data_IF_471547199443
#
_entry.id   IF_471547199443
#
_cell.length_a   1.000
_cell.length_b   1.000
_cell.length_c   1.000
_cell.angle_alpha   90.00
_cell.angle_beta   90.00
_cell.angle_gamma   90.00
#
_symmetry.space_group_name_H-M   'P 1'
#
loop_
_entity.id
_entity.type
_entity.pdbx_description
1 polymer ?
#
# COMPACT_ATOMS: atom_id res chain seq x y z
N UNK A 1 13.12 46.00 3.74
CA UNK A 1 13.66 45.87 5.18
C UNK A 1 12.83 45.69 6.24
N UNK A 2 12.94 44.68 7.06
CA UNK A 2 12.90 44.29 8.52
C UNK A 2 13.36 42.69 9.01
N UNK A 3 13.73 42.46 10.10
CA UNK A 3 14.75 42.08 10.32
C UNK A 3 14.39 40.68 10.69
N UNK A 4 15.50 39.34 9.77
CA UNK A 4 15.22 38.24 10.92
C UNK A 4 15.98 38.25 12.27
N UNK A 5 15.15 37.21 13.05
CA UNK A 5 15.50 36.81 14.77
C UNK A 5 15.82 35.49 14.30
N UNK A 6 17.42 34.77 14.99
CA UNK A 6 17.47 33.63 14.80
C UNK A 6 17.45 33.21 16.41
N UNK A 7 17.05 31.65 15.89
CA UNK A 7 16.80 31.32 17.86
C UNK A 7 17.90 30.01 17.64
N UNK A 8 18.63 30.33 18.49
CA UNK A 8 19.96 28.92 18.74
C UNK A 8 18.78 28.13 19.16
N UNK A 9 18.94 26.40 18.37
CA UNK A 9 18.53 25.29 19.20
C UNK A 9 19.40 24.89 20.45
N UNK A 10 18.60 24.73 21.80
CA UNK A 10 19.13 24.76 23.25
C UNK A 10 19.11 22.81 23.20
N UNK A 11 20.52 22.26 23.30
CA UNK A 11 20.77 20.77 23.96
C UNK A 11 19.66 20.55 25.05
N UNK A 12 19.17 19.52 25.09
CA UNK A 12 18.74 18.47 26.33
C UNK A 12 19.18 16.97 26.35
N UNK A 13 20.00 16.89 27.42
CA UNK A 13 20.71 15.36 27.42
C UNK A 13 19.48 14.42 28.40
N UNK A 14 19.25 13.62 27.78
CA UNK A 14 17.95 12.37 28.65
C UNK A 14 19.47 11.57 29.04
N UNK A 15 20.19 10.75 30.38
CA UNK A 15 20.99 10.23 30.20
C UNK A 15 20.29 8.78 31.16
N UNK A 16 20.27 7.92 31.03
CA UNK A 16 20.80 6.38 31.60
C UNK A 16 19.34 5.52 32.16
N UNK A 17 19.47 4.75 31.49
CA UNK A 17 19.14 3.23 32.31
C UNK A 17 19.39 2.51 31.58
N UNK A 18 19.66 0.91 32.45
CA UNK A 18 20.89 -0.20 32.23
C UNK A 18 19.94 -1.48 32.91
N UNK A 19 20.21 -2.23 31.97
CA UNK A 19 19.60 -3.69 33.31
C UNK A 19 20.85 -5.28 32.31
N UNK A 20 20.97 -5.78 32.58
CA UNK A 20 21.72 -6.78 32.28
C UNK A 20 21.40 -8.49 31.68
N UNK A 21 22.14 -9.23 31.74
CA UNK A 21 21.75 -9.88 30.25
C UNK A 21 21.42 -11.28 31.29
N UNK A 22 20.72 -11.98 31.42
CA UNK A 22 20.75 -13.82 30.98
C UNK A 22 20.42 -14.27 29.90
N UNK A 23 20.31 -15.90 29.69
CA UNK A 23 20.72 -16.38 28.08
C UNK A 23 19.86 -17.76 28.23
N UNK A 24 19.65 -18.86 27.49
CA UNK A 24 18.31 -19.35 27.18
C UNK A 24 18.36 -20.97 27.17
N UNK A 25 17.20 -21.60 26.95
CA UNK A 25 16.72 -21.68 25.87
C UNK A 25 15.33 -22.17 25.96
N UNK A 26 14.12 -22.02 25.18
CA UNK A 26 13.67 -23.53 23.86
C UNK A 26 12.68 -22.52 23.40
N UNK A 27 12.05 -23.44 21.93
CA UNK A 27 11.48 -23.09 21.01
C UNK A 27 10.76 -22.40 20.76
N UNK A 28 10.32 -21.58 19.43
CA UNK A 28 9.52 -20.81 18.99
C UNK A 28 7.97 -21.58 18.15
N UNK A 29 7.39 -21.56 19.18
CA UNK A 29 5.92 -21.50 18.31
C UNK A 29 5.72 -20.50 17.89
N UNK A 30 4.87 -20.32 16.37
CA UNK A 30 4.50 -19.87 15.73
C UNK A 30 3.04 -18.48 16.63
N UNK A 31 3.78 -17.21 16.90
CA UNK A 31 2.37 -16.54 16.92
C UNK A 31 2.11 -16.37 15.96
N UNK A 32 0.52 -16.14 15.09
CA UNK A 32 -0.37 -15.88 14.38
C UNK A 32 -0.35 -14.31 14.45
N UNK A 33 0.02 -13.56 13.15
CA UNK A 33 0.16 -11.98 13.33
C UNK A 33 -0.53 -11.36 14.19
N UNK A 34 -0.23 -10.62 14.89
CA UNK A 34 -1.15 -9.71 16.53
C UNK A 34 -1.10 -8.81 15.34
N UNK A 35 -2.41 -7.94 14.79
CA UNK A 35 -3.07 -6.62 14.98
C UNK A 35 -2.45 -5.61 16.15
N UNK A 36 -1.33 -4.57 15.67
CA UNK A 36 -0.92 -3.88 16.84
C UNK A 36 -2.08 -3.10 17.34
N UNK A 37 -2.50 -3.58 18.80
CA UNK A 37 -3.32 -3.05 20.16
C UNK A 37 -3.32 -1.56 20.12
N UNK A 38 -4.07 -0.45 19.75
CA UNK A 38 -4.40 0.69 20.60
C UNK A 38 -3.26 1.84 20.59
N UNK A 39 -2.78 2.63 20.14
CA UNK A 39 -1.99 3.52 20.28
C UNK A 39 -2.84 5.18 20.12
N UNK A 40 -3.34 5.46 21.32
CA UNK A 40 -3.51 6.82 21.04
C UNK A 40 -2.35 7.88 20.59
N UNK A 41 -2.52 8.09 19.46
CA UNK A 41 -1.72 9.10 18.36
C UNK A 41 -1.96 10.37 19.14
N UNK A 42 -0.78 10.82 19.76
CA UNK A 42 -0.94 12.51 20.28
C UNK A 42 -0.17 13.42 19.40
N UNK A 43 -1.14 14.02 18.18
CA UNK A 43 -0.61 14.90 17.29
C UNK A 43 0.68 16.02 18.16
N UNK A 44 1.71 16.06 16.96
CA UNK A 44 2.45 16.98 17.63
C UNK A 44 2.45 17.97 16.08
N UNK A 45 1.68 19.18 16.41
CA UNK A 45 1.59 20.49 15.77
C UNK A 45 2.00 21.30 16.80
N UNK A 46 3.08 22.12 16.76
CA UNK A 46 3.17 23.15 18.05
C UNK A 46 2.22 24.26 17.32
N UNK A 47 2.09 24.92 18.46
CA UNK A 47 0.73 26.03 17.96
C UNK A 47 -0.41 25.82 16.94
N UNK A 48 -1.51 24.72 17.80
CA UNK A 48 -2.91 24.05 17.34
C UNK A 48 -3.18 25.10 18.07
N UNK A 49 -4.14 26.28 17.96
CA UNK A 49 -5.26 27.32 18.24
C UNK A 49 -6.23 26.57 19.35
N UNK A 50 -6.34 26.41 20.45
CA UNK A 50 -7.15 25.27 21.38
C UNK A 50 -8.69 25.56 21.81
N UNK A 51 -9.33 26.28 20.80
CA UNK A 51 -10.78 26.72 20.74
C UNK A 51 -11.54 26.28 19.40
N UNK A 52 -10.72 25.92 18.55
CA UNK A 52 -11.55 25.31 17.03
C UNK A 52 -12.13 24.24 17.55
N UNK A 53 -13.36 24.27 18.58
CA UNK A 53 -14.32 23.05 18.10
C UNK A 53 -14.92 22.87 16.94
N UNK A 54 -14.79 21.86 15.93
CA UNK A 54 -15.21 21.95 14.93
C UNK A 54 -16.59 21.04 14.65
N UNK A 55 -17.54 22.29 14.97
CA UNK A 55 -18.79 21.74 15.20
C UNK A 55 -19.35 21.49 13.87
N UNK A 56 -18.84 20.49 13.36
CA UNK A 56 -19.80 20.03 11.87
C UNK A 56 -21.14 19.85 12.20
N UNK A 57 -21.88 21.05 11.43
CA UNK A 57 -23.49 21.33 10.96
C UNK A 57 -23.45 20.00 10.17
N UNK A 58 -24.07 18.79 10.73
CA UNK A 58 -24.83 17.93 10.21
C UNK A 58 -26.21 18.46 9.44
N UNK A 59 -26.37 19.26 8.72
CA UNK A 59 -27.91 19.72 8.91
C UNK A 59 -29.00 18.91 9.14
N UNK A 60 -30.13 18.95 10.07
CA UNK A 60 -31.25 17.87 10.65
C UNK A 60 -32.05 17.57 9.49
N UNK A 61 -31.79 18.28 8.17
CA UNK A 61 -32.18 17.61 7.40
C UNK A 61 -31.74 16.88 6.44
N UNK A 62 -30.27 15.99 6.48
CA UNK A 62 -29.70 14.75 6.51
C UNK A 62 -29.41 13.74 7.01
N UNK A 63 -30.12 12.91 8.06
CA UNK A 63 -30.16 12.44 8.61
C UNK A 63 -29.80 10.53 8.57
N UNK A 64 -29.48 10.21 7.14
CA UNK A 64 -28.51 9.33 6.09
C UNK A 64 -27.41 9.44 6.57
N UNK A 65 -26.87 10.59 5.96
CA UNK A 65 -25.20 11.47 6.18
C UNK A 65 -24.66 10.86 7.59
N UNK A 66 -25.65 11.45 8.52
CA UNK A 66 -25.46 11.16 9.92
C UNK A 66 -25.01 9.86 10.37
N UNK A 67 -25.94 9.09 9.93
CA UNK A 67 -25.77 7.60 10.25
C UNK A 67 -24.60 7.13 9.68
N UNK A 68 -24.88 7.41 8.14
CA UNK A 68 -23.78 6.77 7.32
C UNK A 68 -22.13 6.73 7.36
N UNK A 69 -22.05 7.86 7.75
CA UNK A 69 -20.50 8.62 7.94
C UNK A 69 -19.98 7.93 9.48
N UNK A 70 -20.35 7.07 10.23
CA UNK A 70 -20.03 6.06 11.38
C UNK A 70 -19.26 5.02 10.95
N UNK A 71 -19.92 4.48 9.76
CA UNK A 71 -18.88 3.34 8.57
C UNK A 71 -17.25 4.22 8.79
N UNK A 72 -16.82 5.59 8.57
CA UNK A 72 -15.83 6.13 8.50
C UNK A 72 -15.40 6.87 9.06
N UNK A 73 -15.80 7.12 10.31
CA UNK A 73 -15.76 8.12 11.58
C UNK A 73 -14.18 7.36 12.13
N UNK A 74 -13.79 8.26 12.70
CA UNK A 74 -12.12 7.67 13.11
C UNK A 74 -11.33 6.97 12.15
N UNK A 75 -11.20 6.58 11.08
CA UNK A 75 -10.42 6.51 10.25
C UNK A 75 -10.04 7.23 9.14
N UNK A 76 -8.64 7.11 8.73
CA UNK A 76 -7.95 7.76 7.55
C UNK A 76 -8.14 6.40 6.26
N UNK A 77 -9.01 6.73 5.57
CA UNK A 77 -8.33 5.59 3.87
C UNK A 77 -7.59 5.89 2.96
N UNK A 78 -6.93 4.62 2.19
CA UNK A 78 -6.03 4.80 1.28
C UNK A 78 -5.90 4.14 0.32
N UNK A 79 -5.75 4.91 -1.04
CA UNK A 79 -5.31 4.00 -2.10
C UNK A 79 -3.78 3.46 -2.47
N UNK A 80 -3.00 3.51 -1.17
CA UNK A 80 -1.16 3.24 -1.78
C UNK A 80 -0.89 4.29 -2.27
N UNK A 81 -1.50 5.39 -2.16
CA UNK A 81 -0.61 6.80 -2.86
C UNK A 81 -0.94 8.04 -1.80
N UNK A 82 -2.10 8.11 -1.64
CA UNK A 82 -3.04 9.17 -1.08
C UNK A 82 -3.53 8.55 0.26
N UNK A 83 -3.76 9.67 1.65
CA UNK A 83 -5.03 9.56 2.49
C UNK A 83 -5.84 10.09 2.24
N UNK A 84 -7.11 10.11 2.84
CA UNK A 84 -8.26 10.54 2.42
C UNK A 84 -8.95 10.25 4.38
N UNK A 85 -9.48 11.50 4.64
CA UNK A 85 -10.10 11.90 5.79
C UNK A 85 -11.77 11.80 5.59
N UNK A 86 -12.45 11.09 5.90
CA UNK A 86 -14.06 11.59 6.13
C UNK A 86 -14.70 12.76 7.10
N UNK A 87 -15.65 13.56 6.35
CA UNK A 87 -16.36 14.58 6.73
C UNK A 87 -17.39 14.38 6.83
N UNK A 88 -18.15 14.65 7.70
CA UNK A 88 -19.94 14.91 7.17
C UNK A 88 -20.18 16.24 6.66
N UNK A 89 -20.74 16.01 5.46
CA UNK A 89 -21.23 17.24 4.46
C UNK A 89 -22.75 17.83 4.32
N UNK A 90 -23.34 18.73 4.11
CA UNK A 90 -25.05 18.14 3.47
C UNK A 90 -25.55 17.98 2.56
N UNK A 91 -25.85 16.64 2.42
CA UNK A 91 -26.09 16.06 1.74
C UNK A 91 -25.35 14.94 0.65
N UNK A 92 -23.91 14.80 1.62
CA UNK A 92 -22.93 13.81 1.12
C UNK A 92 -21.54 14.17 2.12
N UNK A 93 -20.89 12.64 1.94
CA UNK A 93 -19.58 12.66 2.90
C UNK A 93 -18.76 12.73 2.02
N UNK A 94 -17.85 14.19 2.85
CA UNK A 94 -16.53 14.20 1.64
C UNK A 94 -15.20 14.05 2.61
N UNK A 95 -14.87 13.71 1.19
CA UNK A 95 -13.11 12.88 1.52
C UNK A 95 -12.18 13.73 1.20
N UNK A 96 -11.39 14.32 2.18
CA UNK A 96 -10.00 15.27 2.00
C UNK A 96 -8.77 14.82 2.43
N UNK A 97 -7.64 14.65 1.66
CA UNK A 97 -5.88 14.63 2.16
C UNK A 97 -5.15 14.69 0.84
N UNK A 98 -4.70 13.68 0.35
CA UNK A 98 -3.16 13.92 -0.67
C UNK A 98 -1.76 12.56 -0.14
N UNK A 99 -1.18 12.81 -0.42
CA UNK A 99 0.12 12.13 -0.58
C UNK A 99 1.30 12.83 0.69
N UNK A 100 2.59 12.05 0.73
CA UNK A 100 2.66 12.64 1.43
C UNK A 100 3.61 13.95 1.45
N UNK A 101 3.57 14.57 -0.18
CA UNK A 101 3.93 15.29 -0.04
C UNK A 101 3.22 16.41 -0.58
N UNK A 102 1.81 16.43 -1.15
CA UNK A 102 1.02 17.22 -1.61
C UNK A 102 -0.01 16.63 -1.34
N UNK A 103 -0.51 17.95 -0.47
CA UNK A 103 -2.70 18.25 -0.13
C UNK A 103 -3.36 18.22 -1.35
N UNK A 104 -4.85 18.38 -1.47
CA UNK A 104 -5.63 18.63 -2.22
C UNK A 104 -6.15 17.36 -2.76
N UNK A 105 -5.78 16.37 -2.93
CA UNK A 105 -7.29 15.15 -2.95
C UNK A 105 -7.98 15.53 -2.22
N UNK A 106 -9.48 15.29 -2.89
CA UNK A 106 -11.02 14.93 -2.59
C UNK A 106 -11.74 14.31 -3.69
N UNK A 107 -12.48 13.93 -2.88
CA UNK A 107 -14.15 13.31 -3.20
C UNK A 107 -14.81 13.17 -2.36
N UNK A 108 -16.66 12.85 -2.76
CA UNK A 108 -17.51 13.04 -1.96
C UNK A 108 -18.31 11.48 -2.08
N UNK A 109 -19.04 11.01 -1.46
CA UNK A 109 -19.58 9.91 -1.31
C UNK A 109 -21.26 10.17 -1.23
N UNK A 110 -22.20 10.37 -2.04
CA UNK A 110 -23.79 10.66 -1.75
C UNK A 110 -24.23 9.26 -0.97
N UNK A 111 -24.71 9.01 0.10
CA UNK A 111 -25.74 7.38 0.43
C UNK A 111 -26.59 8.02 -0.50
N UNK A 112 -26.97 5.91 -0.60
CA UNK A 112 -27.85 5.61 -1.09
C UNK A 112 -28.56 4.49 -0.74
N UNK A 113 -29.34 3.63 -0.67
CA UNK A 113 -30.13 2.62 0.65
C UNK A 113 -29.45 1.78 0.61
N UNK A 114 -28.56 0.96 -0.06
CA UNK A 114 -27.56 0.01 -0.19
C UNK A 114 -26.02 0.16 -0.70
N UNK A 115 -25.59 1.51 -1.10
CA UNK A 115 -24.23 1.45 -1.59
C UNK A 115 -24.21 3.25 -1.09
N UNK A 116 -23.08 3.99 -1.89
CA UNK A 116 -22.88 5.06 -2.54
C UNK A 116 -22.77 5.68 -3.43
N UNK A 117 -22.63 6.77 -4.08
CA UNK A 117 -22.50 7.22 -4.88
C UNK A 117 -21.44 8.05 -4.95
N UNK A 118 -20.84 8.21 -6.20
CA UNK A 118 -19.51 8.72 -5.94
C UNK A 118 -20.11 9.96 -6.59
N UNK A 119 -19.06 11.24 -6.32
CA UNK A 119 -19.56 13.09 -6.41
C UNK A 119 -17.91 13.57 -6.32
N UNK A 120 -17.93 14.53 -6.47
CA UNK A 120 -16.55 14.94 -6.31
C UNK A 120 -16.47 15.62 -4.94
N UNK A 121 -16.11 15.82 -4.41
CA UNK A 121 -15.74 17.06 -2.95
C UNK A 121 -14.92 17.72 -3.23
N UNK A 122 -14.26 18.47 -1.57
CA UNK A 122 -14.18 19.77 -1.68
C UNK A 122 -12.31 19.40 -1.36
N UNK A 123 -12.12 20.22 -0.97
CA UNK A 123 -10.00 20.24 -0.28
C UNK A 123 -10.79 20.69 1.22
N UNK A 124 -11.59 21.58 0.94
CA UNK A 124 -12.05 22.21 2.25
C UNK A 124 -13.62 22.70 2.26
N UNK A 125 -14.01 22.46 3.14
CA UNK A 125 -15.97 22.48 3.19
C UNK A 125 -15.88 24.01 5.06
N UNK A 126 -16.44 24.80 4.09
CA UNK A 126 -16.94 26.09 4.61
C UNK A 126 -18.05 26.77 4.56
N UNK A 127 -18.68 27.78 4.91
CA UNK A 127 -20.09 28.26 4.94
C UNK A 127 -20.65 28.44 3.20
N UNK A 128 -18.87 28.98 2.64
CA UNK A 128 -19.12 29.65 1.18
C UNK A 128 -18.68 28.87 0.12
N UNK A 129 -18.69 27.68 0.31
CA UNK A 129 -17.89 26.39 -0.51
C UNK A 129 -19.27 26.22 -1.58
N UNK A 130 -18.81 26.68 -2.60
CA UNK A 130 -20.28 26.72 -3.36
C UNK A 130 -20.54 25.08 -3.81
N UNK A 131 -21.96 25.38 -3.90
CA UNK A 131 -22.75 24.25 -4.57
C UNK A 131 -22.11 23.99 -6.21
N UNK A 132 -21.67 22.74 -6.28
CA UNK A 132 -20.66 22.32 -7.30
C UNK A 132 -20.48 20.53 -7.51
N UNK A 133 -19.79 20.20 -8.51
CA UNK A 133 -19.71 19.32 -8.86
C UNK A 133 -18.60 18.51 -8.40
N UNK A 134 -17.46 19.65 -7.68
CA UNK A 134 -15.88 19.35 -6.99
C UNK A 134 -14.97 18.55 -7.67
N UNK A 135 -14.09 17.93 -7.46
CA UNK A 135 -13.49 16.92 -7.66
C UNK A 135 -13.36 15.93 -7.31
N UNK A 136 -12.75 14.54 -8.12
CA UNK A 136 -12.80 13.49 -8.07
C UNK A 136 -11.10 13.05 -8.14
N UNK A 137 -10.43 12.87 -6.93
CA UNK A 137 -8.98 12.27 -6.66
C UNK A 137 -8.56 11.02 -6.95
N UNK A 138 -9.28 10.01 -7.17
CA UNK A 138 -9.70 8.41 -7.39
C UNK A 138 -10.05 7.87 -8.37
N UNK A 139 -9.94 6.91 -8.67
CA UNK A 139 -10.15 6.05 -9.88
C UNK A 139 -11.49 5.57 -10.48
N UNK A 140 -12.12 6.76 -10.77
CA UNK A 140 -13.75 6.92 -11.38
C UNK A 140 -14.67 8.46 -11.47
N UNK A 141 -15.50 7.84 -11.48
CA UNK A 141 -16.66 8.90 -12.32
C UNK A 141 -17.60 9.14 -11.69
N UNK A 142 -18.38 10.74 -11.45
CA UNK A 142 -19.33 10.84 -10.94
C UNK A 142 -20.43 10.11 -11.56
N UNK A 143 -21.66 9.38 -9.91
CA UNK A 143 -22.44 8.59 -10.39
C UNK A 143 -21.81 7.22 -10.35
N UNK A 144 -20.63 6.62 -10.40
CA UNK A 144 -20.26 5.75 -9.86
C UNK A 144 -20.74 4.95 -8.77
N UNK A 145 -21.06 3.32 -8.42
CA UNK A 145 -21.28 2.94 -7.44
C UNK A 145 -20.02 2.67 -6.23
N UNK A 146 -20.34 3.00 -5.36
CA UNK A 146 -19.14 2.98 -4.33
C UNK A 146 -19.99 2.46 -3.24
N UNK A 147 -19.05 0.82 -2.77
CA UNK A 147 -19.59 0.04 -2.05
C UNK A 147 -18.53 -0.05 -0.74
N UNK A 148 -18.83 -0.57 0.27
CA UNK A 148 -17.63 -0.36 1.66
C UNK A 148 -18.30 -1.94 2.03
N UNK A 149 -17.39 -2.66 1.90
CA UNK A 149 -17.76 -4.37 2.73
C UNK A 149 -16.47 -4.70 3.17
N UNK A 150 -17.25 -5.18 4.29
CA UNK A 150 -16.58 -5.73 5.46
C UNK A 150 -15.93 -7.41 4.68
N UNK A 151 -14.73 -7.33 4.17
CA UNK A 151 -14.09 -8.99 3.89
C UNK A 151 -13.22 -9.69 4.94
N UNK A 152 -13.91 -10.69 5.88
CA UNK A 152 -13.74 -11.77 6.76
C UNK A 152 -12.70 -11.04 8.01
N UNK A 153 -11.50 -11.37 8.22
CA UNK A 153 -10.34 -10.72 9.31
C UNK A 153 -10.02 -9.83 8.61
N UNK A 154 -9.86 -9.72 7.20
CA UNK A 154 -9.22 -8.71 6.54
C UNK A 154 -9.05 -7.31 6.71
N UNK A 155 -10.23 -6.72 6.57
CA UNK A 155 -10.91 -5.96 7.66
C UNK A 155 -12.05 -5.12 6.36
N UNK A 156 -12.21 -3.58 6.65
CA UNK A 156 -13.44 -3.17 5.62
C UNK A 156 -12.65 -2.57 4.60
N UNK A 157 -12.96 -3.10 3.05
CA UNK A 157 -12.65 -2.28 1.80
C UNK A 157 -13.48 -1.55 1.39
N UNK A 158 -13.12 0.05 0.27
CA UNK A 158 -14.47 0.42 -0.11
C UNK A 158 -13.87 0.22 -1.16
N UNK A 159 -14.73 -0.14 -2.35
CA UNK A 159 -14.62 -0.22 -3.81
C UNK A 159 -15.15 0.55 -4.76
N UNK A 160 -14.99 1.25 -5.70
CA UNK A 160 -15.63 2.38 -6.54
C UNK A 160 -15.58 1.22 -7.80
N UNK A 161 -17.03 1.16 -8.62
CA UNK A 161 -17.65 0.31 -9.88
C UNK A 161 -18.22 1.21 -10.86
N UNK A 162 -17.46 0.88 -11.89
CA UNK A 162 -18.42 2.17 -13.02
C UNK A 162 -19.53 1.51 -13.42
N UNK A 163 -20.31 2.54 -14.76
CA UNK A 163 -21.65 1.71 -15.28
C UNK A 163 -21.73 0.28 -15.44
N UNK A 164 -20.35 -0.14 -15.82
CA UNK A 164 -20.18 -2.26 -16.19
C UNK A 164 -20.34 -2.73 -15.45
N UNK A 165 -19.91 -2.07 -13.56
CA UNK A 165 -20.21 -3.16 -13.04
C UNK A 165 -18.67 -3.83 -12.73
N UNK A 166 -17.82 -2.85 -13.55
CA UNK A 166 -15.55 -3.00 -13.10
C UNK A 166 -15.83 -2.27 -11.89
N UNK A 167 -14.31 -2.96 -11.23
CA UNK A 167 -14.04 -2.15 -9.94
C UNK A 167 -12.88 -1.48 -10.59
N UNK A 168 -12.97 -0.12 -10.56
CA UNK A 168 -11.95 0.10 -10.83
C UNK A 168 -10.99 1.18 -9.92
N UNK A 169 -11.26 1.32 -8.46
CA UNK A 169 -10.54 1.52 -7.52
C UNK A 169 -11.09 0.75 -6.10
N UNK A 170 -10.11 0.90 -5.25
CA UNK A 170 -9.87 -0.06 -3.93
C UNK A 170 -9.33 0.85 -3.05
N UNK A 171 -9.82 1.42 -1.95
CA UNK A 171 -9.44 1.85 -1.00
C UNK A 171 -9.58 1.02 0.76
N UNK A 172 -8.30 0.91 1.70
CA UNK A 172 -8.40 0.43 2.86
C UNK A 172 -8.26 1.33 3.86
N UNK A 173 -8.69 1.34 5.04
CA UNK A 173 -8.38 1.77 6.27
C UNK A 173 -7.01 2.20 6.32
N UNK A 174 -6.00 3.17 6.73
CA UNK A 174 -4.77 3.33 7.25
C UNK A 174 -4.66 4.07 8.64
N UNK A 175 -3.73 4.21 9.43
CA UNK A 175 -3.36 4.70 10.31
C UNK A 175 -2.25 5.55 10.18
N UNK A 176 -1.14 5.22 9.56
CA UNK A 176 -0.54 6.31 8.79
C UNK A 176 0.15 5.30 7.41
N UNK A 177 0.18 6.66 6.47
CA UNK A 177 0.31 6.54 5.06
C UNK A 177 1.60 6.08 4.81
N UNK A 178 2.79 6.61 5.56
CA UNK A 178 4.09 6.31 5.20
C UNK A 178 4.64 4.78 5.97
N UNK A 179 3.74 4.61 7.20
CA UNK A 179 3.97 3.15 7.41
C UNK A 179 3.36 2.51 6.34
N UNK A 180 2.16 2.44 5.62
CA UNK A 180 1.22 1.61 4.68
C UNK A 180 2.23 1.41 3.37
N UNK A 181 3.02 2.57 3.08
CA UNK A 181 3.54 2.66 1.46
C UNK A 181 4.94 1.93 1.75
N UNK A 182 5.62 2.18 3.05
CA UNK A 182 6.69 1.53 3.21
C UNK A 182 6.42 -0.61 4.02
N UNK A 183 5.68 -0.43 4.44
CA UNK A 183 5.13 -1.91 4.23
C UNK A 183 4.30 -2.62 2.53
N UNK A 184 3.91 -1.67 1.92
CA UNK A 184 3.88 -2.24 0.88
C UNK A 184 4.80 -2.30 -0.57
N UNK A 185 6.04 -1.55 -0.11
CA UNK A 185 7.36 -1.79 -1.14
C UNK A 185 8.12 -2.98 -0.54
N UNK A 186 8.54 -3.25 1.36
CA UNK A 186 8.71 -4.39 1.32
C UNK A 186 8.54 -5.60 0.75
N UNK A 187 6.96 -5.60 1.04
CA UNK A 187 6.35 -6.84 1.05
C UNK A 187 6.11 -7.35 -0.87
N UNK A 188 5.55 -5.79 -1.77
CA UNK A 188 5.12 -6.14 -3.00
C UNK A 188 5.85 -6.00 -3.58
N UNK A 189 7.20 -5.06 -3.31
CA UNK A 189 8.47 -4.79 -4.41
C UNK A 189 9.88 -6.19 -4.03
N UNK A 190 10.02 -6.04 -2.65
CA UNK A 190 10.69 -6.75 -2.20
C UNK A 190 11.43 -7.47 -2.25
N UNK A 191 10.10 -7.81 -1.20
CA UNK A 191 10.02 -9.82 -1.04
C UNK A 191 10.55 -10.74 -1.63
N UNK A 192 11.20 -11.76 -0.98
CA UNK A 192 12.04 -12.88 -2.06
C UNK A 192 13.25 -13.12 -1.62
N UNK A 193 13.41 -14.41 -2.17
CA UNK A 193 15.13 -14.80 -2.45
C UNK A 193 15.60 -14.32 -4.00
N UNK A 194 16.82 -14.00 -3.76
CA UNK A 194 17.39 -13.67 -4.97
C UNK A 194 18.93 -14.02 -5.39
N UNK A 195 19.56 -14.45 -6.38
CA UNK A 195 20.49 -15.38 -6.62
C UNK A 195 21.47 -14.49 -7.81
N UNK A 196 22.64 -13.98 -7.97
CA UNK A 196 23.60 -13.88 -8.85
C UNK A 196 24.12 -14.75 -9.86
N UNK A 197 24.73 -14.50 -10.15
CA UNK A 197 25.56 -15.43 -11.93
C UNK A 197 26.80 -16.14 -10.72
N UNK A 198 27.33 -15.39 -10.02
CA UNK A 198 28.12 -15.75 -8.86
C UNK A 198 27.97 -16.43 -7.77
N UNK A 199 26.98 -16.42 -7.50
CA UNK A 199 26.22 -17.73 -6.69
C UNK A 199 25.93 -16.55 -5.05
N UNK A 200 26.45 -15.17 -5.25
CA UNK A 200 25.70 -14.41 -4.09
C UNK A 200 24.24 -14.88 -4.13
N UNK A 201 23.66 -14.67 -3.04
CA UNK A 201 22.32 -14.55 -2.25
C UNK A 201 21.79 -13.71 -1.23
N UNK A 202 20.36 -12.91 -2.03
CA UNK A 202 20.08 -11.92 -1.18
C UNK A 202 18.39 -12.45 -0.78
N UNK A 203 17.90 -11.87 0.85
CA UNK A 203 16.77 -12.16 0.97
C UNK A 203 16.19 -11.08 1.44
N UNK A 204 15.21 -10.63 0.78
CA UNK A 204 14.55 -9.62 1.58
C UNK A 204 12.54 -10.39 2.18
N UNK A 205 12.74 -9.81 3.57
CA UNK A 205 11.43 -10.29 4.15
C UNK A 205 10.25 -9.56 4.18
N UNK A 206 9.42 -9.86 3.38
CA UNK A 206 8.12 -9.16 3.71
C UNK A 206 7.46 -8.46 4.79
N UNK A 207 7.86 -9.00 6.21
CA UNK A 207 7.62 -8.81 7.81
C UNK A 207 8.04 -7.71 8.14
N UNK A 208 9.42 -7.60 7.65
CA UNK A 208 10.48 -6.74 8.50
C UNK A 208 11.25 -6.17 7.61
N UNK A 209 11.55 -4.74 7.40
CA UNK A 209 12.52 -4.29 7.40
C UNK A 209 13.96 -4.37 7.71
N UNK A 210 14.41 -5.98 7.28
CA UNK A 210 15.37 -6.59 7.23
C UNK A 210 16.06 -7.22 5.83
N UNK A 211 16.98 -7.57 5.76
CA UNK A 211 17.60 -8.18 4.50
C UNK A 211 19.18 -9.05 4.09
N UNK A 212 19.18 -10.19 4.04
CA UNK A 212 20.43 -10.84 4.06
C UNK A 212 21.09 -10.29 2.73
N UNK A 213 23.21 -10.71 2.79
CA UNK A 213 23.21 -10.64 1.43
C UNK A 213 24.09 -9.05 1.36
N UNK A 214 24.26 -7.93 2.34
CA UNK A 214 24.95 -7.80 2.31
C UNK A 214 25.92 -6.94 3.31
N UNK A 215 25.73 -7.96 4.08
CA UNK A 215 26.84 -8.22 5.19
C UNK A 215 27.31 -9.31 4.97
N UNK A 216 28.79 -9.33 6.16
CA UNK A 216 29.78 -10.34 5.65
C UNK A 216 28.97 -11.74 6.10
N UNK A 217 29.25 -12.64 5.58
CA UNK A 217 29.00 -14.12 6.14
C UNK A 217 27.60 -14.03 6.09
N UNK A 218 26.67 -13.76 5.40
CA UNK A 218 25.33 -14.15 5.09
C UNK A 218 24.49 -13.20 6.07
N UNK A 219 24.93 -12.65 7.01
CA UNK A 219 23.95 -12.06 8.21
C UNK A 219 22.94 -11.16 8.10
N UNK A 220 21.51 -11.19 8.76
CA UNK A 220 20.62 -10.59 8.58
C UNK A 220 21.22 -8.75 9.12
N UNK A 221 20.89 -7.43 8.16
CA UNK A 221 21.17 -6.60 8.44
C UNK A 221 19.12 -5.77 8.89
N UNK A 222 19.33 -4.71 9.42
CA UNK A 222 17.86 -3.76 9.11
C UNK A 222 18.34 -2.61 8.26
N UNK A 223 17.07 -2.27 7.73
CA UNK A 223 17.26 -0.92 6.93
C UNK A 223 16.15 -0.27 7.59
N UNK A 224 16.23 1.36 6.94
CA UNK A 224 15.40 2.13 7.05
C UNK A 224 15.11 2.33 5.51
N UNK A 225 14.08 3.26 4.70
CA UNK A 225 13.93 3.78 3.81
C UNK A 225 15.02 5.56 2.91
N UNK A 226 14.84 5.48 2.24
CA UNK A 226 15.00 6.59 1.87
C UNK A 226 14.46 7.73 1.29
N UNK A 227 14.08 9.25 1.28
CA UNK A 227 12.72 9.56 0.65
C UNK A 227 13.50 10.69 -0.17
N UNK A 228 12.48 10.37 -1.63
CA UNK A 228 11.96 11.67 -2.45
C UNK A 228 11.55 12.33 -2.37
N UNK A 229 11.60 13.80 -1.86
CA UNK A 229 10.94 15.04 -1.03
C UNK A 229 10.17 14.19 0.49
N UNK A 230 8.74 13.57 1.06
CA UNK A 230 8.45 13.12 2.57
C UNK A 230 8.07 11.82 2.08
N UNK A 231 8.59 11.46 0.47
CA UNK A 231 7.54 10.05 -0.07
C UNK A 231 8.84 9.07 0.09
N UNK A 232 8.47 7.67 0.75
CA UNK A 232 9.82 6.77 0.74
C UNK A 232 9.54 6.11 -0.52
N UNK A 233 11.02 5.59 -1.21
CA UNK A 233 11.24 4.99 -2.26
C UNK A 233 11.90 3.92 -2.43
N UNK A 234 12.30 3.76 -3.16
CA UNK A 234 13.10 2.12 -3.41
C UNK A 234 14.32 2.08 -3.04
N UNK A 235 15.03 3.15 -2.05
CA UNK A 235 15.98 3.31 -1.90
C UNK A 235 16.40 2.88 -0.33
N UNK A 236 17.08 1.95 -0.28
CA UNK A 236 17.22 1.86 1.65
C UNK A 236 18.64 1.63 1.60
N UNK A 237 18.36 2.59 3.37
CA UNK A 237 19.47 2.47 4.41
C UNK A 237 20.15 1.64 5.43
N UNK A 238 21.24 0.71 5.00
CA UNK A 238 21.59 -0.13 6.02
C UNK A 238 22.01 0.65 7.35
N UNK A 239 21.79 -0.51 8.59
CA UNK A 239 22.81 0.38 10.09
C UNK A 239 24.26 0.35 9.55
N UNK A 240 25.03 -0.22 8.82
CA UNK A 240 25.58 0.84 8.85
C UNK A 240 26.49 1.86 7.87
N UNK A 241 25.12 2.72 7.36
CA UNK A 241 25.44 3.58 6.75
C UNK A 241 25.05 3.43 5.13
N UNK A 242 25.67 2.48 4.72
CA UNK A 242 25.48 2.10 3.12
C UNK A 242 23.93 2.21 2.60
N UNK A 243 24.14 3.15 1.41
CA UNK A 243 22.61 3.16 1.21
C UNK A 243 22.64 2.43 -0.76
N UNK A 244 21.43 1.93 -0.97
CA UNK A 244 21.14 1.09 -2.37
C UNK A 244 19.70 1.49 -2.85
N UNK A 245 19.63 1.81 -4.04
CA UNK A 245 18.74 1.46 -4.62
C UNK A 245 18.30 0.46 -5.28
N UNK A 246 16.97 0.09 -5.07
CA UNK A 246 16.70 -1.32 -5.59
C UNK A 246 15.56 -1.40 -6.40
N UNK A 247 16.22 -1.58 -8.07
CA UNK A 247 15.15 -1.21 -9.21
C UNK A 247 14.54 -2.73 -9.18
N UNK A 248 13.01 -2.82 -9.77
CA UNK A 248 12.11 -4.21 -10.08
C UNK A 248 12.69 -4.01 -11.42
N UNK A 249 13.26 -5.17 -11.99
CA UNK A 249 12.44 -6.27 -13.28
C UNK A 249 12.02 -7.42 -13.16
N UNK A 250 11.35 -8.09 -14.47
CA UNK A 250 10.58 -9.01 -14.68
C UNK A 250 11.43 -10.32 -14.28
N UNK A 251 12.54 -10.18 -14.32
CA UNK A 251 13.23 -11.54 -13.59
C UNK A 251 14.02 -11.41 -12.20
N UNK A 252 14.31 -9.91 -12.08
CA UNK A 252 15.01 -10.38 -10.45
C UNK A 252 15.00 -8.39 -10.35
N UNK A 253 16.11 -8.55 -9.24
CA UNK A 253 16.81 -6.56 -8.99
C UNK A 253 17.56 -6.03 -9.53
N UNK A 254 17.93 -4.99 -9.91
CA UNK A 254 18.79 -4.15 -10.08
C UNK A 254 19.29 -3.44 -9.13
N UNK A 255 20.16 -3.77 -8.69
CA UNK A 255 20.59 -3.11 -7.12
C UNK A 255 22.37 -2.26 -7.15
N UNK A 256 21.91 -0.35 -7.16
CA UNK A 256 23.15 0.22 -7.53
C UNK A 256 23.35 1.02 -5.74
N UNK A 257 24.31 1.24 -5.55
CA UNK A 257 24.76 2.00 -4.69
C UNK A 257 24.52 3.54 -4.78
N UNK A 258 23.60 4.07 -3.74
CA UNK A 258 23.10 5.61 -3.37
C UNK A 258 24.16 6.04 -3.25
N UNK A 259 23.64 7.63 -3.06
CA UNK A 259 24.56 8.65 -1.97
C UNK A 259 23.29 9.84 -2.15
N UNK A 260 22.56 9.89 -0.72
CA UNK A 260 22.24 11.13 -0.63
C UNK A 260 22.87 12.61 -0.54
N UNK A 261 22.52 13.26 -1.29
CA UNK A 261 23.29 14.83 -1.63
C UNK A 261 22.45 15.86 -0.50
N UNK A 262 23.01 16.51 0.25
CA UNK A 262 22.44 16.86 1.35
C UNK A 262 22.18 18.56 1.07
N UNK A 263 22.93 18.81 0.01
CA UNK A 263 23.44 20.13 -0.53
C UNK A 263 22.09 20.61 -1.98
N UNK A 264 21.30 19.26 -2.32
CA UNK A 264 20.54 19.20 -3.67
C UNK A 264 19.40 19.08 -3.18
N UNK A 265 18.97 17.82 -2.32
CA UNK A 265 18.21 17.50 -2.12
C UNK A 265 18.05 15.89 -2.39
N UNK A 266 18.75 15.76 -2.84
CA UNK A 266 18.88 14.36 -3.64
C UNK A 266 19.54 13.45 -3.75
N UNK A 267 19.14 11.74 -4.47
CA UNK A 267 19.29 10.60 -4.33
C UNK A 267 20.04 10.86 -5.86
N UNK A 268 21.27 10.64 -5.65
CA UNK A 268 22.53 10.33 -6.58
C UNK A 268 22.81 8.52 -6.70
N UNK A 269 22.36 7.96 -8.24
CA UNK A 269 22.90 6.20 -8.25
C UNK A 269 24.28 6.30 -8.67
N UNK A 270 25.30 5.07 -8.21
CA UNK A 270 26.17 5.35 -8.44
C UNK A 270 26.50 3.96 -9.02
N UNK A 271 27.17 2.88 -8.76
CA UNK A 271 28.10 2.21 -9.79
C UNK A 271 26.61 0.92 -9.36
N UNK A 272 26.63 -0.15 -10.00
CA UNK A 272 25.94 -1.47 -9.63
C UNK A 272 26.08 -2.32 -9.06
N UNK A 273 25.68 -2.57 -8.21
CA UNK A 273 26.54 -3.45 -6.70
C UNK A 273 26.28 -4.70 -6.85
N UNK A 274 24.85 -5.12 -7.59
CA UNK A 274 24.32 -6.80 -8.09
C UNK A 274 23.26 -6.61 -9.15
N UNK A 275 22.74 -7.86 -9.76
CA UNK A 275 21.96 -7.93 -10.57
C UNK A 275 21.50 -9.05 -9.77
N UNK A 276 20.52 -9.82 -9.16
CA UNK A 276 20.14 -10.84 -8.76
C UNK A 276 18.81 -11.38 -8.96
N UNK A 277 18.86 -12.52 -9.63
CA UNK A 277 17.39 -12.95 -10.11
C UNK A 277 16.80 -13.69 -9.30
N UNK A 278 15.36 -13.45 -9.35
CA UNK A 278 14.37 -13.75 -8.00
C UNK A 278 14.71 -15.68 -8.19
N UNK A 279 15.06 -16.16 -7.33
CA UNK A 279 14.93 -17.94 -7.23
C UNK A 279 13.13 -18.44 -6.24
N UNK A 280 13.17 -17.44 -5.53
CA UNK A 280 11.37 -17.86 -4.59
C UNK A 280 11.01 -16.41 -4.64
N UNK A 281 9.70 -16.63 -4.19
CA UNK A 281 8.65 -15.46 -3.90
C UNK A 281 8.65 -15.99 -2.23
N UNK A 282 8.90 -15.02 -1.45
CA UNK A 282 8.34 -15.33 0.37
C UNK A 282 6.72 -14.70 0.87
N UNK A 283 5.96 -14.99 -0.27
CA UNK A 283 4.52 -14.43 0.13
C UNK A 283 3.98 -16.14 0.82
N UNK A 284 3.75 -16.18 1.95
CA UNK A 284 3.65 -17.29 3.03
C UNK A 284 2.19 -17.19 3.16
N UNK A 285 1.09 -18.00 2.92
CA UNK A 285 -0.16 -17.99 3.01
C UNK A 285 -0.59 -19.42 3.56
N UNK A 286 -0.68 -19.58 4.98
CA UNK A 286 -0.61 -20.86 5.26
C UNK A 286 -1.79 -22.26 4.93
N UNK A 287 -2.83 -21.84 4.35
CA UNK A 287 -3.97 -22.52 3.83
C UNK A 287 -4.03 -21.34 2.04
N UNK A 288 -3.62 -20.72 1.50
CA UNK A 288 -3.62 -20.31 -0.23
C UNK A 288 -2.34 -20.81 -0.89
N UNK A 289 -2.93 -21.44 -1.79
CA UNK A 289 -0.92 -21.58 -2.45
C UNK A 289 -1.15 -21.04 -3.87
N UNK A 290 0.42 -20.74 -4.18
CA UNK A 290 0.81 -19.54 -5.44
C UNK A 290 2.12 -18.34 -4.67
N UNK A 291 2.20 -17.92 -5.62
CA UNK A 291 3.19 -16.93 -5.90
C UNK A 291 2.95 -15.64 -5.13
N UNK A 292 1.45 -15.32 -5.29
CA UNK A 292 0.63 -14.11 -4.93
C UNK A 292 -0.85 -14.49 -4.12
N UNK A 293 -0.21 -15.10 -3.23
CA UNK A 293 -1.45 -15.81 -1.94
C UNK A 293 -2.61 -14.78 -1.79
N UNK A 294 -2.44 -13.34 -1.66
CA UNK A 294 -2.71 -12.39 -1.40
C UNK A 294 -3.74 -11.59 -2.01
N UNK A 295 -3.65 -12.33 -3.35
CA UNK A 295 -4.93 -12.01 -4.45
C UNK A 295 -6.37 -12.81 -4.18
N UNK A 296 -6.18 -13.73 -3.55
CA UNK A 296 -7.61 -14.22 -2.70
C UNK A 296 -8.09 -13.86 -1.14
N UNK A 297 -7.19 -13.35 -0.55
CA UNK A 297 -7.41 -13.19 0.49
C UNK A 297 -7.74 -11.37 1.13
N UNK A 298 -7.55 -10.28 -0.01
CA UNK A 298 -8.13 -9.08 0.09
C UNK A 298 -8.18 -8.33 -1.31
N UNK A 299 -9.37 -7.62 -1.65
CA UNK A 299 -9.24 -6.50 -2.20
C UNK A 299 -7.62 -5.42 -2.35
N UNK A 300 -6.86 -5.66 -3.27
CA UNK A 300 -5.68 -4.58 -3.57
C UNK A 300 -5.92 -3.42 -4.42
N UNK A 301 -5.29 -2.38 -3.47
CA UNK A 301 -5.34 -0.76 -4.00
C UNK A 301 -4.51 -0.77 -5.20
N UNK A 302 -4.73 0.37 -5.94
CA UNK A 302 -3.98 0.31 -6.84
C UNK A 302 -2.05 0.44 -6.90
N UNK A 303 -2.11 1.19 -5.57
CA UNK A 303 -0.13 1.38 -4.95
C UNK A 303 0.21 0.03 -4.64
N UNK A 304 -0.71 -0.61 -4.38
CA UNK A 304 -0.27 -2.17 -3.64
C UNK A 304 0.05 -2.86 -5.28
N UNK A 305 -0.77 -2.59 -5.98
CA UNK A 305 -0.31 -3.62 -7.32
C UNK A 305 0.66 -2.95 -8.78
N UNK A 306 0.83 -1.18 -8.56
CA UNK A 306 2.34 -0.98 -9.17
C UNK A 306 3.15 -1.33 -8.60
N UNK A 307 3.41 -1.92 -7.45
CA UNK A 307 5.08 -2.37 -7.42
C UNK A 307 5.35 -3.76 -8.10
N UNK A 308 4.40 -4.35 -8.84
CA UNK A 308 4.24 -5.51 -9.64
C UNK A 308 4.92 -4.86 -11.36
N UNK A 309 5.94 -5.86 -11.95
CA UNK A 309 6.29 -6.01 -12.99
C UNK A 309 5.21 -6.44 -14.10
N UNK A 310 5.15 -5.62 -15.81
CA UNK A 310 4.13 -6.65 -16.51
C UNK A 310 4.07 -8.20 -15.91
N UNK A 311 5.16 -8.42 -15.96
CA UNK A 311 5.15 -9.76 -16.31
C UNK A 311 4.67 -10.86 -15.09
N UNK A 312 4.99 -10.02 -13.78
CA UNK A 312 4.28 -10.77 -12.52
C UNK A 312 3.09 -10.16 -12.23
N UNK A 313 2.40 -9.38 -12.58
CA UNK A 313 1.06 -8.80 -12.80
C UNK A 313 0.21 -10.38 -14.00
N UNK A 314 1.13 -10.62 -15.10
CA UNK A 314 0.34 -11.60 -15.92
C UNK A 314 0.51 -13.03 -15.22
N UNK A 315 1.21 -13.12 -14.16
CA UNK A 315 1.53 -14.19 -13.97
C UNK A 315 0.43 -14.20 -12.33
N UNK A 316 0.48 -13.15 -11.71
CA UNK A 316 -0.57 -12.80 -10.17
C UNK A 316 -2.10 -13.12 -10.53
N UNK A 317 -2.34 -12.52 -11.86
CA UNK A 317 -4.20 -12.78 -12.38
C UNK A 317 -4.49 -14.26 -13.08
N UNK A 318 -3.29 -14.74 -13.62
CA UNK A 318 -3.50 -15.87 -13.96
C UNK A 318 -3.18 -17.18 -12.69
N UNK A 319 -2.82 -17.07 -11.63
CA UNK A 319 -2.56 -17.67 -10.75
C UNK A 319 -3.97 -17.80 -10.04
N UNK A 320 -4.66 -16.48 -9.95
CA UNK A 320 -6.01 -16.84 -9.31
C UNK A 320 -6.94 -17.84 -10.20
N UNK A 321 -6.62 -17.41 -11.45
CA UNK A 321 -7.49 -18.79 -12.20
C UNK A 321 -6.90 -20.01 -11.84
N UNK A 322 -5.47 -20.21 -11.61
CA UNK A 322 -4.97 -21.38 -12.03
C UNK A 322 -5.18 -22.72 -10.17
N UNK A 323 -5.51 -21.54 -9.75
CA UNK A 323 -5.90 -22.13 -8.26
C UNK A 323 -7.34 -22.63 -8.74
N UNK A 324 -8.08 -22.59 -8.88
CA UNK A 324 -9.43 -22.65 -9.86
C UNK A 324 -9.01 -23.99 -10.50
N UNK A 325 -8.02 -24.48 -10.96
CA UNK A 325 -8.28 -25.85 -11.86
C UNK A 325 -7.64 -24.99 -13.72
N UNK A 326 -7.90 -23.92 -13.90
CA UNK A 326 -7.83 -23.44 -15.17
C UNK A 326 -6.94 -23.89 -16.25
N UNK A 327 -7.17 -24.54 -17.41
CA UNK A 327 -6.50 -24.90 -18.08
C UNK A 327 -6.04 -23.74 -19.30
N UNK A 328 -4.27 -23.45 -19.78
CA UNK A 328 -3.69 -22.49 -20.28
C UNK A 328 -3.02 -23.06 -21.72
N UNK A 329 -3.94 -21.88 -22.38
CA UNK A 329 -3.93 -22.35 -24.00
C UNK A 329 -2.35 -21.45 -24.51
N UNK A 330 -2.17 -20.68 -23.58
CA UNK A 330 -0.30 -20.36 -23.79
C UNK A 330 0.33 -21.04 -23.10
N UNK A 331 1.41 -21.62 -24.07
CA UNK A 331 2.41 -22.21 -23.16
C UNK A 331 3.11 -21.86 -22.18
N UNK A 332 3.94 -21.05 -22.51
CA UNK A 332 4.73 -19.99 -21.21
C UNK A 332 3.64 -20.08 -19.93
N UNK A 333 2.44 -19.83 -19.82
CA UNK A 333 1.63 -20.03 -19.03
C UNK A 333 1.24 -21.64 -18.35
N UNK A 334 1.14 -22.27 -18.96
CA UNK A 334 0.85 -24.11 -18.98
C UNK A 334 1.71 -24.14 -18.33
N UNK A 335 3.20 -23.90 -19.10
CA UNK A 335 4.41 -24.27 -18.49
C UNK A 335 4.93 -24.15 -16.79
N UNK A 336 4.54 -22.79 -16.95
CA UNK A 336 4.95 -21.94 -15.20
C UNK A 336 3.73 -22.42 -14.65
N UNK A 337 2.46 -23.00 -14.89
CA UNK A 337 1.62 -23.54 -13.65
C UNK A 337 2.03 -25.03 -13.53
N UNK A 338 2.46 -25.84 -14.56
CA UNK A 338 2.61 -27.45 -14.34
C UNK A 338 4.09 -27.62 -13.19
N UNK A 339 5.03 -26.25 -13.43
CA UNK A 339 5.78 -26.14 -12.74
C UNK A 339 5.52 -26.47 -10.93
N UNK A 340 3.90 -26.28 -10.80
CA UNK A 340 3.67 -26.01 -9.23
C UNK A 340 2.94 -27.05 -8.86
N UNK A 341 3.43 -27.62 -7.71
CA UNK A 341 3.09 -29.01 -7.17
C UNK A 341 1.39 -29.01 -6.73
N UNK A 342 1.41 -27.88 -6.48
CA UNK A 342 -0.57 -27.38 -6.09
C UNK A 342 -1.36 -27.25 -7.19
N UNK A 343 -0.92 -26.82 -8.84
CA UNK A 343 -1.45 -26.60 -10.07
C UNK A 343 -2.19 -28.34 -10.15
N UNK A 344 -3.60 -28.19 -10.34
CA UNK A 344 -4.50 -29.34 -11.43
C UNK A 344 -5.43 -28.91 -12.65
N UNK A 345 -5.16 -29.16 -13.71
CA UNK A 345 -5.76 -28.66 -14.68
C UNK A 345 -6.73 -29.79 -14.99
N UNK A 346 -8.11 -29.09 -14.46
CA UNK A 346 -9.48 -29.70 -14.42
C UNK A 346 -10.08 -28.80 -15.38
N UNK A 347 -10.48 -27.69 -15.45
CA UNK A 347 -11.47 -26.58 -16.67
C UNK A 347 -10.77 -26.15 -17.17
N UNK A 348 -11.95 -25.51 -18.72
CA UNK A 348 -11.24 -24.15 -19.10
C UNK A 348 -12.05 -23.38 -18.96
N UNK A 349 -13.24 -23.41 -17.82
CA UNK A 349 -13.78 -21.87 -17.84
C UNK A 349 -13.80 -21.92 -15.82
N UNK A 350 -13.56 -21.32 -15.41
CA UNK A 350 -13.73 -21.17 -13.83
C UNK A 350 -14.32 -19.69 -13.26
N UNK A 351 -15.26 -18.73 -13.99
CA UNK A 351 -15.23 -17.94 -13.83
C UNK A 351 -16.80 -17.92 -12.57
N UNK A 352 -17.26 -18.95 -12.33
CA UNK A 352 -18.23 -19.35 -11.58
C UNK A 352 -17.44 -20.10 -9.86
N UNK A 353 -16.17 -20.51 -10.06
CA UNK A 353 -15.31 -20.38 -9.07
C UNK A 353 -14.87 -19.08 -7.93
N UNK A 354 -14.68 -18.43 -9.02
CA UNK A 354 -14.41 -17.00 -8.32
C UNK A 354 -15.00 -16.63 -7.58
N UNK A 355 -13.96 -16.16 -6.36
CA UNK A 355 -14.45 -15.40 -4.81
C UNK A 355 -14.89 -13.80 -5.83
N UNK A 356 -15.40 -12.91 -4.39
CA UNK A 356 -15.54 -11.86 -5.23
C UNK A 356 -15.04 -10.64 -4.71
N UNK A 357 -13.60 -11.41 -4.05
CA UNK A 357 -12.24 -10.50 -3.82
C UNK A 357 -11.29 -10.66 -5.39
N UNK A 358 -11.19 -12.57 -5.51
CA UNK A 358 -10.43 -13.00 -6.78
C UNK A 358 -10.41 -11.54 -8.14
N UNK A 359 -12.13 -11.66 -8.16
CA UNK A 359 -13.32 -11.09 -9.39
C UNK A 359 -12.24 -9.28 -8.92
N UNK A 360 -12.81 -8.88 -8.08
CA UNK A 360 -12.25 -7.72 -7.78
C UNK A 360 -10.98 -7.20 -8.42
N UNK A 361 -9.96 -8.09 -7.57
CA UNK A 361 -8.24 -8.24 -7.93
C UNK A 361 -8.00 -8.73 -9.92
N UNK A 362 -9.25 -9.44 -9.93
CA UNK A 362 -8.51 -9.94 -11.77
C UNK A 362 -8.74 -8.45 -12.34
N UNK A 363 -9.73 -7.45 -11.76
CA UNK A 363 -10.45 -6.35 -12.73
C UNK A 363 -8.79 -5.08 -12.51
N UNK A 364 -8.65 -4.89 -11.39
CA UNK A 364 -7.51 -4.30 -10.38
C UNK A 364 -6.09 -4.48 -11.71
N UNK A 365 -5.60 -5.44 -11.33
CA UNK A 365 -4.83 -5.90 -12.25
C UNK A 365 -4.40 -5.86 -13.77
N UNK A 366 -6.09 -6.38 -14.54
CA UNK A 366 -6.36 -5.77 -15.73
C UNK A 366 -5.93 -4.10 -16.33
N UNK A 367 -6.35 -3.15 -15.11
CA UNK A 367 -6.32 -1.88 -15.57
C UNK A 367 -4.75 -1.33 -15.68
N UNK A 368 -4.04 -2.49 -14.48
CA UNK A 368 -2.66 -1.52 -14.32
C UNK A 368 -1.59 -2.37 -15.69
N UNK A 369 -2.38 -3.14 -15.84
CA UNK A 369 -1.64 -4.01 -17.32
C UNK A 369 -2.13 -2.98 -18.66
N UNK A 370 -3.20 -2.67 -18.56
CA UNK A 370 -3.70 -1.56 -19.78
C UNK A 370 -2.41 -0.14 -19.17
N UNK A 371 -2.23 0.15 -18.28
CA UNK A 371 -1.86 1.52 -18.09
C UNK A 371 -0.11 1.67 -18.02
N UNK A 372 0.39 -0.29 -18.01
CA UNK A 372 1.84 -0.35 -18.06
C UNK A 372 2.20 -0.15 -19.67
N UNK A 373 0.74 -1.05 -20.59
CA UNK A 373 1.06 -0.94 -22.33
C UNK A 373 0.78 0.67 -22.83
N UNK A 374 -0.21 1.48 -22.24
CA UNK A 374 0.06 2.68 -23.27
C UNK A 374 0.82 3.73 -22.55
N UNK A 375 1.70 3.32 -21.86
CA UNK A 375 2.75 4.16 -21.64
C UNK A 375 4.71 3.97 -22.12
N UNK A 376 4.59 2.86 -23.18
CA UNK A 376 5.21 2.58 -24.50
C UNK A 376 5.35 3.40 -25.46
#
# INVERSE_FOLDING_TARGET
MIKRSLITPILLTVAGLQADATSPPTSPDFPPACLPTEKTVVFLSEEAPSDRTWTYRTSSQYPAVKQRFREFEGKQWTNGFDFFIAMPADGYINFSGGSLHEGGSSFGLTPEDDHYRLRGGFFVIDEDTPEGDGYIAINGSAGDRVEVRQFGETGVFMTVYNAKDIPTEVLHPTNDLRETIETDIVTYCFAGEYRTEDGRTFTFFPDRKEVKGFAEGGKSQSYTFGNEYETPVNIIILDDGRSFRIEKSDDGLLIRKCTYYSDEDLWTDGNTYATPQRIRYLFEAGNISGDFPFTALQPMTCGQIEHFTRKELRLMRNEIYARHGMRFRSADLQKHFEAKAWYTPTTDDVSKQLSEIERINIEMIRQIEKRHDENR
#
